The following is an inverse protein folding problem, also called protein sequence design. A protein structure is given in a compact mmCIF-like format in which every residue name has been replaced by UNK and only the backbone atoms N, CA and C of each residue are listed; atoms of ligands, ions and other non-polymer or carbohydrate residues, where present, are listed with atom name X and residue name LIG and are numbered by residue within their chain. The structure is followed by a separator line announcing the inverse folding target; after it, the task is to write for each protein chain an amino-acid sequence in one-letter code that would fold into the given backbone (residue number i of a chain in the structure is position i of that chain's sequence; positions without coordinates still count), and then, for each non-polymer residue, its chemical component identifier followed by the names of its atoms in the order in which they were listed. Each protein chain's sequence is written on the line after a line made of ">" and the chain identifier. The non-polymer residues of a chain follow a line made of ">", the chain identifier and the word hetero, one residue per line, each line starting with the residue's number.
data_IF_391841859603
#
_entry.id   IF_391841859603
#
_cell.length_a   1.000
_cell.length_b   1.000
_cell.length_c   1.000
_cell.angle_alpha   90.00
_cell.angle_beta   90.00
_cell.angle_gamma   90.00
#
_symmetry.space_group_name_H-M   'P 1'
#
loop_
_entity.id
_entity.type
_entity.pdbx_description
1 polymer ?
2 polymer ?
3 polymer ?
4 water ?
#
# COMPACT_ATOMS: atom_id res chain seq x y z
N UNK A 2 -18.27 -16.82 -10.41
CA UNK A 2 -17.03 -17.31 -11.00
C UNK A 2 -15.91 -17.31 -9.96
N UNK A 3 -14.88 -18.12 -10.21
CA UNK A 3 -13.72 -18.19 -9.32
C UNK A 3 -12.48 -18.48 -10.15
N UNK A 4 -11.47 -17.62 -10.03
CA UNK A 4 -10.19 -17.79 -10.72
C UNK A 4 -9.14 -18.16 -9.67
N UNK A 5 -8.97 -19.47 -9.45
CA UNK A 5 -7.98 -19.95 -8.51
C UNK A 5 -6.58 -19.73 -9.08
N UNK A 6 -5.73 -19.03 -8.33
CA UNK A 6 -4.40 -18.66 -8.78
C UNK A 6 -3.36 -19.51 -8.05
N UNK A 7 -2.30 -19.89 -8.77
CA UNK A 7 -1.23 -20.70 -8.22
C UNK A 7 0.07 -20.30 -8.88
N UNK A 8 1.14 -20.08 -8.10
CA UNK A 8 1.10 -20.16 -6.64
C UNK A 8 0.62 -18.87 -5.99
N UNK A 9 0.47 -18.88 -4.66
CA UNK A 9 0.12 -17.67 -3.94
C UNK A 9 1.32 -16.76 -3.72
N UNK A 10 2.52 -17.32 -3.71
CA UNK A 10 3.75 -16.54 -3.56
C UNK A 10 4.90 -17.32 -4.21
N UNK A 11 5.83 -16.59 -4.82
CA UNK A 11 6.96 -17.19 -5.49
C UNK A 11 8.20 -16.34 -5.24
N UNK A 12 9.33 -17.00 -5.02
CA UNK A 12 10.61 -16.34 -4.82
C UNK A 12 11.54 -16.72 -5.96
N UNK A 13 11.98 -15.72 -6.72
CA UNK A 13 12.85 -15.95 -7.87
C UNK A 13 13.98 -14.92 -7.87
N UNK A 14 15.08 -15.30 -8.49
CA UNK A 14 16.26 -14.44 -8.55
C UNK A 14 16.20 -13.51 -9.75
N UNK A 15 17.02 -12.47 -9.70
CA UNK A 15 17.12 -11.53 -10.83
C UNK A 15 17.53 -12.29 -12.07
N UNK A 16 16.83 -12.03 -13.18
CA UNK A 16 17.08 -12.72 -14.42
C UNK A 16 16.40 -14.08 -14.55
N UNK A 17 15.84 -14.61 -13.47
CA UNK A 17 15.15 -15.88 -13.53
C UNK A 17 13.81 -15.77 -14.24
N UNK A 18 13.01 -16.83 -14.07
CA UNK A 18 11.70 -16.93 -14.69
C UNK A 18 10.69 -17.40 -13.67
N UNK A 19 9.52 -16.76 -13.66
CA UNK A 19 8.44 -17.12 -12.75
C UNK A 19 7.20 -17.45 -13.57
N UNK A 20 6.42 -18.41 -13.08
CA UNK A 20 5.21 -18.86 -13.75
C UNK A 20 4.05 -18.78 -12.77
N UNK A 21 2.93 -18.20 -13.21
CA UNK A 21 1.73 -18.05 -12.40
C UNK A 21 0.56 -18.64 -13.17
N UNK A 22 -0.10 -19.62 -12.56
CA UNK A 22 -1.23 -20.30 -13.19
C UNK A 22 -2.54 -19.73 -12.66
N UNK A 23 -3.48 -19.49 -13.58
CA UNK A 23 -4.79 -18.94 -13.25
C UNK A 23 -5.86 -19.90 -13.79
N UNK A 24 -6.50 -20.61 -12.88
CA UNK A 24 -7.57 -21.55 -13.24
C UNK A 24 -8.92 -20.93 -12.90
N UNK A 25 -9.79 -20.85 -13.90
CA UNK A 25 -11.11 -20.27 -13.74
C UNK A 25 -12.14 -21.36 -13.49
N UNK A 26 -13.11 -21.07 -12.62
CA UNK A 26 -14.17 -22.02 -12.31
C UNK A 26 -15.12 -22.25 -13.49
N UNK A 27 -15.05 -21.43 -14.52
CA UNK A 27 -15.89 -21.60 -15.70
C UNK A 27 -15.29 -20.81 -16.85
N UNK A 28 -15.67 -21.19 -18.06
CA UNK A 28 -15.12 -20.55 -19.25
C UNK A 28 -15.46 -19.07 -19.25
N UNK A 29 -14.45 -18.24 -19.59
CA UNK A 29 -14.70 -16.81 -19.71
C UNK A 29 -15.58 -16.55 -20.94
N UNK A 30 -16.13 -15.33 -20.99
CA UNK A 30 -16.94 -14.95 -22.14
C UNK A 30 -16.19 -15.13 -23.44
N UNK A 31 -14.88 -14.93 -23.43
CA UNK A 31 -14.02 -15.13 -24.59
C UNK A 31 -12.61 -14.73 -24.19
N UNK A 32 -11.63 -15.19 -24.97
CA UNK A 32 -10.23 -14.90 -24.66
C UNK A 32 -9.93 -13.42 -24.65
N UNK A 33 -10.81 -12.59 -25.23
CA UNK A 33 -10.64 -11.14 -25.19
C UNK A 33 -11.03 -10.53 -23.86
N UNK A 34 -11.38 -11.34 -22.86
CA UNK A 34 -11.78 -10.87 -21.54
C UNK A 34 -11.01 -11.60 -20.45
N UNK A 35 -9.68 -11.57 -20.57
CA UNK A 35 -8.80 -12.16 -19.57
C UNK A 35 -7.50 -11.38 -19.57
N UNK A 36 -7.18 -10.72 -18.46
CA UNK A 36 -6.01 -9.90 -18.36
C UNK A 36 -5.24 -10.16 -17.08
N UNK A 37 -4.06 -9.56 -17.01
CA UNK A 37 -3.18 -9.66 -15.85
C UNK A 37 -2.82 -8.27 -15.36
N UNK A 38 -2.99 -8.03 -14.07
CA UNK A 38 -2.73 -6.74 -13.46
C UNK A 38 -1.56 -6.85 -12.48
N UNK A 39 -0.66 -5.87 -12.53
CA UNK A 39 0.44 -5.76 -11.60
C UNK A 39 0.12 -4.67 -10.58
N UNK A 40 0.24 -5.01 -9.29
CA UNK A 40 -0.01 -4.06 -8.22
C UNK A 40 1.14 -4.07 -7.23
N UNK A 41 1.66 -2.90 -6.92
CA UNK A 41 2.66 -2.72 -5.89
C UNK A 41 2.04 -2.07 -4.65
N UNK A 42 2.66 -2.22 -3.49
CA UNK A 42 2.06 -1.69 -2.26
C UNK A 42 1.81 -0.19 -2.36
N UNK A 43 0.64 0.23 -1.87
CA UNK A 43 0.28 1.63 -1.86
C UNK A 43 -0.09 2.23 -3.19
N UNK A 44 -0.14 1.44 -4.26
CA UNK A 44 -0.47 1.91 -5.58
C UNK A 44 -1.69 1.18 -6.13
N UNK A 45 -2.35 1.74 -7.12
CA UNK A 45 -3.47 1.04 -7.77
C UNK A 45 -2.95 0.02 -8.77
N UNK A 46 -3.73 -1.02 -9.07
CA UNK A 46 -3.28 -2.01 -10.04
C UNK A 46 -2.95 -1.37 -11.38
N UNK A 47 -2.24 -2.14 -12.21
CA UNK A 47 -1.78 -1.67 -13.51
C UNK A 47 -1.93 -2.80 -14.52
N UNK A 48 -2.62 -2.52 -15.63
CA UNK A 48 -2.83 -3.54 -16.65
C UNK A 48 -1.49 -3.95 -17.26
N UNK A 49 -1.28 -5.25 -17.37
CA UNK A 49 -0.04 -5.81 -17.89
C UNK A 49 -0.23 -6.63 -19.16
N UNK A 50 -1.25 -7.49 -19.20
CA UNK A 50 -1.55 -8.31 -20.36
C UNK A 50 -3.06 -8.28 -20.58
N UNK A 51 -3.48 -8.01 -21.81
CA UNK A 51 -4.89 -7.99 -22.17
C UNK A 51 -5.15 -9.01 -23.28
N UNK A 52 -6.41 -9.42 -23.39
CA UNK A 52 -6.84 -10.42 -24.37
C UNK A 52 -6.17 -11.76 -24.14
N UNK A 53 -5.72 -12.02 -22.91
CA UNK A 53 -5.16 -13.31 -22.52
C UNK A 53 -3.72 -13.48 -23.01
N UNK A 54 -3.35 -12.78 -24.09
CA UNK A 54 -2.00 -12.97 -24.64
C UNK A 54 -1.46 -11.75 -25.37
N UNK A 55 -2.05 -10.57 -25.19
CA UNK A 55 -1.59 -9.35 -25.85
C UNK A 55 -0.88 -8.45 -24.84
N UNK A 56 0.32 -8.01 -25.21
CA UNK A 56 1.11 -7.16 -24.33
C UNK A 56 0.52 -5.75 -24.30
N UNK A 57 0.09 -5.31 -23.12
CA UNK A 57 -0.49 -3.98 -22.98
C UNK A 57 0.52 -2.92 -23.40
N UNK A 58 0.00 -1.77 -23.82
CA UNK A 58 0.85 -0.69 -24.28
C UNK A 58 1.77 -0.21 -23.17
N UNK A 59 3.08 -0.23 -23.44
CA UNK A 59 4.06 0.22 -22.48
C UNK A 59 4.65 -0.87 -21.59
N UNK A 60 4.18 -2.10 -21.71
CA UNK A 60 4.69 -3.20 -20.87
C UNK A 60 5.90 -3.83 -21.55
N UNK A 61 6.94 -4.17 -20.80
CA UNK A 61 8.13 -4.77 -21.42
C UNK A 61 7.83 -6.17 -21.94
N UNK A 62 8.72 -6.64 -22.82
CA UNK A 62 8.56 -7.95 -23.44
C UNK A 62 8.82 -9.11 -22.47
N UNK A 63 9.30 -8.83 -21.26
CA UNK A 63 9.54 -9.90 -20.30
C UNK A 63 8.25 -10.62 -19.90
N UNK A 64 7.11 -9.98 -20.05
CA UNK A 64 5.83 -10.55 -19.65
C UNK A 64 5.15 -11.19 -20.85
N UNK A 65 4.67 -12.42 -20.67
CA UNK A 65 3.99 -13.18 -21.71
C UNK A 65 2.71 -13.77 -21.13
N UNK A 66 1.64 -13.70 -21.91
CA UNK A 66 0.35 -14.26 -21.53
C UNK A 66 -0.05 -15.39 -22.45
N UNK A 67 -0.63 -16.43 -21.87
CA UNK A 67 -1.05 -17.59 -22.64
C UNK A 67 -2.21 -18.27 -21.94
N UNK A 68 -2.98 -19.03 -22.71
CA UNK A 68 -4.14 -19.74 -22.21
C UNK A 68 -5.38 -19.43 -23.02
N UNK A 69 -6.48 -20.02 -22.60
CA UNK A 69 -7.78 -19.82 -23.24
C UNK A 69 -8.82 -20.63 -22.48
N UNK A 70 -10.09 -20.23 -22.64
CA UNK A 70 -11.19 -20.93 -22.01
C UNK A 70 -11.23 -20.77 -20.50
N UNK A 71 -10.50 -21.62 -19.79
CA UNK A 71 -10.47 -21.57 -18.33
C UNK A 71 -9.08 -21.69 -17.73
N UNK A 72 -8.07 -22.09 -18.49
CA UNK A 72 -6.71 -22.23 -17.98
C UNK A 72 -5.83 -21.16 -18.61
N UNK A 73 -5.22 -20.32 -17.78
CA UNK A 73 -4.35 -19.25 -18.23
C UNK A 73 -3.05 -19.28 -17.46
N UNK A 74 -2.01 -18.70 -18.06
CA UNK A 74 -0.69 -18.72 -17.47
C UNK A 74 0.02 -17.39 -17.74
N UNK A 75 0.67 -16.86 -16.70
CA UNK A 75 1.50 -15.67 -16.81
C UNK A 75 2.96 -16.06 -16.64
N UNK A 76 3.81 -15.58 -17.54
CA UNK A 76 5.23 -15.91 -17.52
C UNK A 76 6.04 -14.61 -17.50
N UNK A 77 6.89 -14.47 -16.50
CA UNK A 77 7.79 -13.31 -16.36
C UNK A 77 9.20 -13.80 -16.62
N UNK A 78 9.83 -13.28 -17.66
CA UNK A 78 11.19 -13.62 -18.02
C UNK A 78 12.14 -12.48 -17.67
N UNK A 79 13.41 -12.82 -17.51
CA UNK A 79 14.44 -11.85 -17.12
C UNK A 79 13.97 -11.03 -15.93
N UNK A 80 13.62 -11.74 -14.86
CA UNK A 80 13.01 -11.11 -13.69
C UNK A 80 13.92 -10.00 -13.15
N UNK A 81 13.34 -8.82 -12.99
CA UNK A 81 14.03 -7.65 -12.48
C UNK A 81 13.42 -7.22 -11.15
N UNK A 82 14.16 -6.38 -10.42
CA UNK A 82 13.66 -5.89 -9.14
C UNK A 82 12.40 -5.05 -9.31
N UNK A 83 12.25 -4.38 -10.45
CA UNK A 83 11.05 -3.59 -10.68
C UNK A 83 9.80 -4.45 -10.82
N UNK A 84 9.97 -5.76 -11.05
CA UNK A 84 8.85 -6.68 -11.15
C UNK A 84 8.39 -7.21 -9.80
N UNK A 85 8.96 -6.70 -8.71
CA UNK A 85 8.55 -7.10 -7.37
C UNK A 85 7.18 -6.51 -7.07
N UNK A 86 6.16 -7.36 -6.98
CA UNK A 86 4.80 -6.90 -6.75
C UNK A 86 3.84 -8.08 -6.64
N UNK A 87 2.54 -7.80 -6.66
CA UNK A 87 1.51 -8.82 -6.64
C UNK A 87 0.75 -8.80 -7.95
N UNK A 88 0.53 -9.97 -8.54
CA UNK A 88 -0.09 -10.10 -9.84
C UNK A 88 -1.44 -10.78 -9.72
N UNK A 89 -2.43 -10.24 -10.43
CA UNK A 89 -3.79 -10.76 -10.40
C UNK A 89 -4.26 -11.03 -11.82
N UNK A 90 -5.00 -12.13 -11.99
CA UNK A 90 -5.68 -12.42 -13.24
C UNK A 90 -7.16 -12.06 -13.10
N UNK A 91 -7.66 -11.27 -14.04
CA UNK A 91 -9.06 -10.84 -14.04
C UNK A 91 -9.71 -11.34 -15.33
N UNK A 92 -10.78 -12.10 -15.18
CA UNK A 92 -11.50 -12.66 -16.32
C UNK A 92 -12.92 -12.13 -16.38
N UNK A 93 -13.37 -11.75 -17.57
CA UNK A 93 -14.72 -11.28 -17.77
C UNK A 93 -15.65 -12.44 -18.14
N UNK A 94 -16.85 -12.41 -17.57
CA UNK A 94 -17.84 -13.47 -17.76
C UNK A 94 -19.20 -12.88 -18.09
N UNK A 95 -19.21 -11.84 -18.93
CA UNK A 95 -20.39 -11.15 -19.46
C UNK A 95 -20.75 -9.95 -18.59
N UNK A 96 -21.48 -10.11 -17.47
CA UNK A 96 -21.88 -8.93 -16.71
C UNK A 96 -20.82 -8.47 -15.72
N UNK A 97 -20.11 -9.42 -15.12
CA UNK A 97 -19.19 -9.16 -14.02
C UNK A 97 -17.79 -9.65 -14.35
N UNK A 98 -16.83 -9.12 -13.60
CA UNK A 98 -15.45 -9.58 -13.66
C UNK A 98 -15.14 -10.43 -12.43
N UNK A 99 -13.97 -11.05 -12.44
CA UNK A 99 -13.52 -11.88 -11.32
C UNK A 99 -12.01 -11.82 -11.23
N UNK A 100 -11.50 -11.44 -10.06
CA UNK A 100 -10.07 -11.36 -9.81
C UNK A 100 -9.58 -12.63 -9.13
N UNK A 101 -8.39 -13.07 -9.50
CA UNK A 101 -7.75 -14.16 -8.79
C UNK A 101 -7.32 -13.75 -7.39
N UNK A 102 -6.91 -14.74 -6.61
CA UNK A 102 -6.47 -14.48 -5.26
C UNK A 102 -5.18 -13.68 -5.15
N UNK A 103 -4.44 -13.55 -6.24
CA UNK A 103 -3.19 -12.82 -6.21
C UNK A 103 -1.99 -13.74 -5.99
N UNK A 104 -0.84 -13.28 -6.48
CA UNK A 104 0.41 -14.04 -6.34
C UNK A 104 1.54 -13.05 -6.09
N UNK A 105 2.05 -13.03 -4.86
CA UNK A 105 3.17 -12.16 -4.54
C UNK A 105 4.46 -12.68 -5.14
N UNK A 106 5.20 -11.80 -5.81
CA UNK A 106 6.45 -12.15 -6.48
C UNK A 106 7.57 -11.39 -5.77
N UNK A 107 8.45 -12.14 -5.11
CA UNK A 107 9.63 -11.59 -4.46
C UNK A 107 10.83 -11.86 -5.36
N UNK A 108 11.68 -10.85 -5.54
CA UNK A 108 12.80 -10.92 -6.46
C UNK A 108 14.09 -10.93 -5.64
N UNK A 109 14.88 -11.98 -5.79
CA UNK A 109 16.17 -12.09 -5.13
C UNK A 109 17.23 -11.35 -5.93
N UNK A 110 17.80 -10.29 -5.35
CA UNK A 110 18.83 -9.51 -5.98
C UNK A 110 20.19 -9.71 -5.35
N UNK A 111 21.07 -8.75 -5.59
CA UNK A 111 22.41 -8.81 -5.01
C UNK A 111 22.34 -8.57 -3.51
N UNK A 112 22.96 -9.42 -2.69
CA UNK A 112 22.93 -9.19 -1.24
C UNK A 112 23.59 -7.87 -0.89
N UNK A 113 23.05 -7.20 0.13
CA UNK A 113 23.58 -5.94 0.63
C UNK A 113 23.48 -5.94 2.13
N UNK A 114 24.58 -5.60 2.80
CA UNK A 114 24.57 -5.50 4.26
C UNK A 114 23.89 -4.21 4.69
N UNK A 115 23.09 -4.24 5.75
CA UNK A 115 22.33 -3.06 6.15
C UNK A 115 23.11 -2.14 7.08
N UNK A 116 22.72 -0.88 7.06
CA UNK A 116 23.14 0.11 8.04
C UNK A 116 22.02 0.31 9.05
N UNK A 117 22.38 0.49 10.32
CA UNK A 117 21.43 0.55 11.41
C UNK A 117 21.47 1.92 12.05
N UNK A 118 20.29 2.48 12.33
CA UNK A 118 20.16 3.75 13.03
C UNK A 118 19.23 3.54 14.22
N UNK A 119 19.65 4.03 15.38
CA UNK A 119 18.87 3.92 16.62
C UNK A 119 18.43 5.32 17.02
N UNK A 120 17.16 5.44 17.40
CA UNK A 120 16.59 6.74 17.76
C UNK A 120 16.10 6.70 19.21
N UNK A 121 16.73 7.42 20.12
CA UNK A 121 16.23 7.48 21.50
C UNK A 121 14.89 8.19 21.55
N UNK A 122 14.09 7.96 22.59
CA UNK A 122 12.79 8.61 22.67
C UNK A 122 12.94 10.12 22.79
N UNK A 123 11.98 10.84 22.21
CA UNK A 123 12.00 12.29 22.28
C UNK A 123 11.94 12.76 23.72
N UNK A 124 12.29 14.03 23.93
CA UNK A 124 12.34 14.57 25.29
C UNK A 124 10.99 14.51 25.97
N UNK A 125 9.90 14.59 25.20
CA UNK A 125 8.55 14.64 25.76
C UNK A 125 7.82 13.30 25.63
N UNK A 126 8.55 12.19 25.51
CA UNK A 126 7.92 10.88 25.47
C UNK A 126 7.68 10.30 26.86
N UNK A 127 8.66 10.44 27.76
CA UNK A 127 8.52 9.90 29.10
C UNK A 127 7.37 10.57 29.85
N UNK A 128 7.08 11.83 29.50
CA UNK A 128 5.98 12.54 30.16
C UNK A 128 4.66 11.80 30.00
N UNK A 129 4.46 11.13 28.87
CA UNK A 129 3.24 10.38 28.61
C UNK A 129 3.24 9.00 29.27
N UNK A 130 4.25 8.70 30.09
CA UNK A 130 4.34 7.40 30.72
C UNK A 130 4.62 6.25 29.78
N UNK A 131 4.86 6.52 28.50
CA UNK A 131 5.13 5.47 27.52
C UNK A 131 6.27 5.92 26.61
N UNK A 132 7.26 5.06 26.45
CA UNK A 132 8.44 5.35 25.63
C UNK A 132 8.48 4.36 24.48
N UNK A 133 8.83 4.85 23.29
CA UNK A 133 8.90 4.02 22.08
C UNK A 133 10.25 4.28 21.41
N UNK A 134 11.16 3.33 21.54
CA UNK A 134 12.48 3.43 20.91
C UNK A 134 12.38 2.86 19.49
N UNK A 135 12.93 3.59 18.52
CA UNK A 135 12.83 3.24 17.11
C UNK A 135 14.21 2.89 16.59
N UNK A 136 14.29 1.78 15.86
CA UNK A 136 15.52 1.34 15.20
C UNK A 136 15.21 1.01 13.75
N UNK A 137 16.07 1.45 12.84
CA UNK A 137 15.85 1.31 11.41
C UNK A 137 17.03 0.56 10.79
N UNK A 138 16.71 -0.39 9.91
CA UNK A 138 17.69 -1.09 9.10
C UNK A 138 17.55 -0.59 7.67
N UNK A 139 18.63 0.01 7.14
CA UNK A 139 18.57 0.73 5.88
C UNK A 139 19.21 -0.07 4.75
N UNK A 140 18.55 -0.05 3.59
CA UNK A 140 19.10 -0.57 2.33
C UNK A 140 19.80 -1.91 2.53
N UNK A 141 19.05 -3.00 2.46
CA UNK A 141 19.61 -4.33 2.67
C UNK A 141 18.74 -5.34 1.92
N UNK A 142 19.34 -6.49 1.60
CA UNK A 142 18.52 -7.57 1.09
C UNK A 142 18.50 -8.69 2.13
N UNK A 143 18.96 -9.94 1.83
CA UNK A 143 18.51 -11.11 2.60
C UNK A 143 17.93 -10.78 3.96
N UNK A 144 16.63 -11.00 4.14
CA UNK A 144 15.90 -10.63 5.35
C UNK A 144 16.76 -10.69 6.60
N UNK A 145 16.62 -9.70 7.48
CA UNK A 145 17.40 -9.62 8.69
C UNK A 145 16.53 -10.00 9.88
N UNK A 146 17.17 -10.13 11.04
CA UNK A 146 16.48 -10.36 12.30
C UNK A 146 16.99 -9.33 13.31
N UNK A 147 16.07 -8.78 14.10
CA UNK A 147 16.38 -7.71 15.04
C UNK A 147 16.18 -8.24 16.46
N UNK A 148 17.15 -7.95 17.33
CA UNK A 148 17.07 -8.28 18.73
C UNK A 148 17.39 -7.05 19.56
N UNK A 149 16.53 -6.75 20.53
CA UNK A 149 16.73 -5.62 21.42
C UNK A 149 17.37 -6.09 22.72
N UNK A 150 18.38 -5.35 23.18
CA UNK A 150 19.08 -5.65 24.42
C UNK A 150 19.09 -4.41 25.30
N UNK A 151 18.64 -4.57 26.54
CA UNK A 151 18.63 -3.50 27.52
C UNK A 151 19.61 -3.85 28.62
N UNK A 152 20.76 -3.20 28.61
CA UNK A 152 21.83 -3.47 29.58
C UNK A 152 22.27 -4.93 29.51
N UNK A 153 22.33 -5.47 28.30
CA UNK A 153 22.75 -6.84 28.08
C UNK A 153 21.67 -7.88 28.17
N UNK A 154 20.43 -7.48 28.48
CA UNK A 154 19.32 -8.41 28.62
C UNK A 154 18.47 -8.35 27.36
N UNK A 155 18.25 -9.51 26.73
CA UNK A 155 17.47 -9.57 25.50
C UNK A 155 15.99 -9.40 25.80
N UNK A 156 15.35 -8.47 25.09
CA UNK A 156 13.93 -8.21 25.28
C UNK A 156 13.09 -9.23 24.53
N UNK A 157 11.96 -9.61 25.11
CA UNK A 157 11.08 -10.61 24.53
C UNK A 157 9.69 -10.08 24.22
N UNK A 158 9.35 -8.88 24.64
CA UNK A 158 8.03 -8.31 24.39
C UNK A 158 8.18 -6.83 24.04
N UNK A 159 7.06 -6.21 23.67
CA UNK A 159 7.07 -4.81 23.32
C UNK A 159 7.79 -4.47 22.03
N UNK A 160 7.98 -5.45 21.15
CA UNK A 160 8.71 -5.28 19.91
C UNK A 160 7.77 -5.55 18.75
N UNK A 161 7.78 -4.67 17.75
CA UNK A 161 7.00 -4.85 16.54
C UNK A 161 7.75 -4.25 15.37
N UNK A 162 7.84 -5.00 14.27
CA UNK A 162 8.64 -4.61 13.12
C UNK A 162 7.73 -4.29 11.94
N UNK A 163 8.28 -3.50 11.01
CA UNK A 163 7.57 -3.13 9.79
C UNK A 163 8.60 -3.01 8.67
N UNK A 164 8.32 -3.66 7.55
CA UNK A 164 9.25 -3.72 6.41
C UNK A 164 8.62 -3.05 5.20
N UNK A 165 9.42 -2.22 4.53
CA UNK A 165 8.97 -1.55 3.32
C UNK A 165 9.06 -2.47 2.12
N UNK A 166 8.38 -2.12 1.02
CA UNK A 166 8.51 -2.92 -0.20
C UNK A 166 9.94 -2.92 -0.72
N UNK A 167 10.20 -3.84 -1.63
CA UNK A 167 11.53 -3.92 -2.23
C UNK A 167 11.78 -2.74 -3.15
N UNK A 168 13.01 -2.21 -3.11
CA UNK A 168 13.37 -1.10 -3.96
C UNK A 168 13.29 -1.53 -5.43
N UNK A 169 12.64 -0.70 -6.25
CA UNK A 169 12.45 -1.05 -7.65
C UNK A 169 13.77 -1.18 -8.41
N UNK A 170 14.87 -0.68 -7.86
CA UNK A 170 16.14 -0.65 -8.56
C UNK A 170 17.11 -1.74 -8.11
N UNK A 171 17.10 -2.11 -6.83
CA UNK A 171 18.07 -3.08 -6.33
C UNK A 171 17.47 -4.11 -5.39
N UNK A 172 16.14 -4.24 -5.35
CA UNK A 172 15.50 -5.30 -4.60
C UNK A 172 15.64 -5.13 -3.09
N UNK A 173 16.33 -4.08 -2.66
CA UNK A 173 16.65 -3.95 -1.24
C UNK A 173 15.41 -3.64 -0.42
N UNK A 174 15.51 -3.92 0.87
CA UNK A 174 14.44 -3.69 1.84
C UNK A 174 14.79 -2.51 2.74
N UNK A 175 13.82 -2.13 3.57
CA UNK A 175 14.01 -1.16 4.63
C UNK A 175 13.07 -1.55 5.77
N UNK A 176 13.61 -1.66 6.98
CA UNK A 176 12.85 -2.15 8.12
C UNK A 176 12.97 -1.18 9.28
N UNK A 177 11.91 -1.12 10.09
CA UNK A 177 11.89 -0.32 11.30
C UNK A 177 11.45 -1.21 12.45
N UNK A 178 12.19 -1.17 13.55
CA UNK A 178 11.88 -1.93 14.75
C UNK A 178 11.67 -0.95 15.90
N UNK A 179 10.57 -1.11 16.63
CA UNK A 179 10.23 -0.24 17.74
C UNK A 179 10.10 -1.06 19.01
N UNK A 180 10.69 -0.55 20.10
CA UNK A 180 10.60 -1.18 21.41
C UNK A 180 9.88 -0.22 22.35
N UNK A 181 8.67 -0.57 22.75
CA UNK A 181 7.86 0.24 23.64
C UNK A 181 7.83 -0.40 25.02
N UNK A 182 8.01 0.42 26.06
CA UNK A 182 8.00 -0.05 27.42
C UNK A 182 7.59 1.09 28.35
N UNK A 183 7.43 0.76 29.63
CA UNK A 183 6.98 1.74 30.61
C UNK A 183 8.07 2.76 30.89
N UNK A 184 7.66 4.02 31.09
CA UNK A 184 8.61 5.05 31.46
C UNK A 184 9.38 4.68 32.72
N UNK A 185 8.73 3.96 33.64
CA UNK A 185 9.44 3.48 34.83
C UNK A 185 10.52 2.48 34.46
N UNK A 186 10.30 1.67 33.43
CA UNK A 186 11.31 0.71 33.00
C UNK A 186 12.40 1.39 32.18
N UNK A 187 12.04 2.38 31.38
CA UNK A 187 13.05 3.08 30.58
C UNK A 187 14.07 3.80 31.45
N UNK A 188 13.65 4.26 32.63
CA UNK A 188 14.56 4.94 33.54
C UNK A 188 15.35 3.98 34.42
N UNK A 189 14.91 2.73 34.54
CA UNK A 189 15.61 1.72 35.32
C UNK A 189 16.80 1.12 34.59
N UNK A 190 17.14 1.65 33.41
CA UNK A 190 18.26 1.14 32.62
C UNK A 190 18.96 2.31 31.95
N UNK A 191 20.06 2.01 31.27
CA UNK A 191 20.85 3.06 30.61
C UNK A 191 21.18 2.68 29.18
N UNK A 192 21.77 1.50 28.98
CA UNK A 192 22.22 1.08 27.66
C UNK A 192 21.09 0.37 26.92
N UNK A 193 20.71 0.92 25.77
CA UNK A 193 19.70 0.33 24.89
C UNK A 193 20.36 0.02 23.55
N UNK A 194 20.34 -1.25 23.15
CA UNK A 194 21.06 -1.70 21.97
C UNK A 194 20.09 -2.29 20.96
N UNK A 195 20.34 -1.99 19.68
CA UNK A 195 19.62 -2.59 18.56
C UNK A 195 20.61 -3.37 17.72
N UNK A 196 20.39 -4.68 17.62
CA UNK A 196 21.27 -5.57 16.85
C UNK A 196 20.48 -6.15 15.69
N UNK A 197 21.01 -5.99 14.49
CA UNK A 197 20.39 -6.50 13.27
C UNK A 197 21.35 -7.54 12.68
N UNK A 198 20.93 -8.80 12.67
CA UNK A 198 21.75 -9.90 12.18
C UNK A 198 21.27 -10.32 10.80
N UNK A 199 22.21 -10.48 9.88
CA UNK A 199 21.95 -10.95 8.53
C UNK A 199 22.72 -12.25 8.36
N UNK A 200 22.13 -13.36 8.78
CA UNK A 200 22.80 -14.64 8.79
C UNK A 200 23.61 -14.84 10.06
N UNK A 201 24.92 -14.66 9.96
CA UNK A 201 25.79 -14.68 11.13
C UNK A 201 26.54 -13.37 11.34
N UNK A 202 26.26 -12.35 10.52
CA UNK A 202 26.88 -11.04 10.67
C UNK A 202 25.90 -10.10 11.34
N UNK A 203 26.41 -9.30 12.28
CA UNK A 203 25.58 -8.41 13.08
C UNK A 203 26.04 -6.96 12.93
N UNK A 204 25.08 -6.05 13.00
CA UNK A 204 25.33 -4.62 13.00
C UNK A 204 24.66 -4.04 14.23
N UNK A 205 25.44 -3.39 15.09
CA UNK A 205 24.97 -2.92 16.38
C UNK A 205 24.97 -1.41 16.41
N UNK A 206 23.96 -0.83 17.04
CA UNK A 206 23.87 0.61 17.25
C UNK A 206 23.19 0.84 18.59
N UNK A 207 23.85 1.56 19.49
CA UNK A 207 23.36 1.73 20.85
C UNK A 207 23.35 3.21 21.21
N UNK A 208 22.78 3.50 22.39
CA UNK A 208 22.80 4.84 22.96
C UNK A 208 22.65 4.71 24.46
N UNK A 209 23.19 5.68 25.19
CA UNK A 209 23.12 5.71 26.64
C UNK A 209 22.07 6.71 27.07
N UNK A 210 21.15 6.29 27.95
CA UNK A 210 20.06 7.16 28.36
C UNK A 210 20.56 8.47 28.94
N UNK A 211 21.69 8.46 29.64
CA UNK A 211 22.25 9.64 30.24
C UNK A 211 22.94 10.60 29.30
N UNK A 212 22.78 10.43 28.00
CA UNK A 212 23.43 11.29 27.01
C UNK A 212 22.47 11.97 26.05
N UNK A 213 21.26 11.47 25.89
CA UNK A 213 20.32 12.01 24.93
C UNK A 213 19.27 12.89 25.61
N UNK B 4 -6.89 12.72 -17.61
CA UNK B 4 -5.83 11.73 -17.46
C UNK B 4 -5.55 11.44 -15.99
N UNK B 5 -6.50 11.81 -15.13
CA UNK B 5 -6.37 11.59 -13.70
C UNK B 5 -7.74 11.27 -13.11
N UNK B 6 -7.72 10.56 -11.99
CA UNK B 6 -8.94 10.21 -11.27
C UNK B 6 -8.68 10.32 -9.77
N UNK B 7 -9.72 10.69 -9.04
CA UNK B 7 -9.64 10.85 -7.59
C UNK B 7 -10.97 10.44 -6.98
N UNK B 8 -10.91 9.55 -5.99
CA UNK B 8 -12.10 9.12 -5.26
C UNK B 8 -12.07 9.72 -3.86
N UNK B 9 -13.24 10.19 -3.41
CA UNK B 9 -13.37 10.81 -2.10
C UNK B 9 -14.61 10.29 -1.41
N UNK B 10 -14.67 10.50 -0.10
CA UNK B 10 -15.77 10.05 0.72
C UNK B 10 -15.42 8.99 1.74
N UNK B 11 -14.21 8.42 1.70
CA UNK B 11 -13.86 7.39 2.64
C UNK B 11 -13.66 7.93 4.04
N UNK B 12 -13.84 7.06 5.02
CA UNK B 12 -13.69 7.45 6.41
C UNK B 12 -14.30 6.41 7.32
N UNK B 13 -14.23 6.72 8.62
CA UNK B 13 -14.78 5.81 9.63
C UNK B 13 -16.29 5.88 9.63
N UNK B 14 -16.94 4.72 9.63
CA UNK B 14 -18.39 4.62 9.66
C UNK B 14 -18.78 3.46 10.55
N UNK B 15 -19.96 3.58 11.17
CA UNK B 15 -20.44 2.56 12.09
C UNK B 15 -21.06 1.39 11.33
N UNK B 16 -21.05 0.20 11.92
CA UNK B 16 -21.70 -0.95 11.27
C UNK B 16 -23.19 -0.67 11.06
N UNK B 17 -23.62 -0.80 9.81
CA UNK B 17 -25.00 -0.53 9.43
C UNK B 17 -25.22 0.84 8.81
N UNK B 18 -24.33 1.79 9.04
CA UNK B 18 -24.46 3.10 8.45
C UNK B 18 -24.18 3.10 6.97
N UNK B 19 -24.47 4.23 6.34
CA UNK B 19 -24.28 4.42 4.90
C UNK B 19 -23.13 5.38 4.64
N UNK B 20 -22.71 5.43 3.38
CA UNK B 20 -21.62 6.30 2.96
C UNK B 20 -21.54 6.37 1.45
N UNK B 21 -21.49 7.58 0.90
CA UNK B 21 -21.48 7.78 -0.55
C UNK B 21 -20.07 8.16 -0.99
N UNK B 22 -19.49 7.35 -1.87
CA UNK B 22 -18.17 7.61 -2.43
C UNK B 22 -18.30 8.20 -3.82
N UNK B 23 -17.36 9.07 -4.17
CA UNK B 23 -17.36 9.75 -5.47
C UNK B 23 -16.06 9.48 -6.21
N UNK B 24 -16.13 9.56 -7.53
CA UNK B 24 -14.97 9.34 -8.41
C UNK B 24 -15.00 10.42 -9.47
N UNK B 25 -14.19 11.46 -9.28
CA UNK B 25 -14.15 12.60 -10.19
C UNK B 25 -12.96 12.51 -11.12
N UNK B 26 -13.14 12.98 -12.35
CA UNK B 26 -12.10 12.99 -13.36
C UNK B 26 -11.49 14.38 -13.49
N UNK B 27 -10.20 14.42 -13.87
CA UNK B 27 -9.47 15.68 -14.01
C UNK B 27 -8.49 15.52 -15.18
N UNK B 28 -9.03 15.62 -16.40
CA UNK B 28 -8.24 15.47 -17.59
C UNK B 28 -8.97 14.76 -18.70
N UNK B 29 -10.04 14.03 -18.34
CA UNK B 29 -10.87 13.34 -19.32
C UNK B 29 -12.31 13.40 -18.85
N UNK B 30 -13.22 12.77 -19.60
CA UNK B 30 -14.64 12.79 -19.30
C UNK B 30 -15.17 11.37 -19.16
N UNK B 31 -16.33 11.26 -18.55
CA UNK B 31 -17.04 10.00 -18.41
C UNK B 31 -18.20 9.92 -19.39
N UNK B 32 -17.93 10.17 -20.67
CA UNK B 32 -18.94 10.16 -21.72
C UNK B 32 -18.76 8.90 -22.54
N UNK B 33 -19.75 8.00 -22.50
CA UNK B 33 -19.73 6.75 -23.26
C UNK B 33 -18.48 5.93 -22.92
N UNK B 34 -18.45 5.49 -21.66
CA UNK B 34 -17.36 4.66 -21.17
C UNK B 34 -17.80 3.98 -19.89
N UNK B 35 -17.11 2.89 -19.55
CA UNK B 35 -17.43 2.14 -18.35
C UNK B 35 -16.59 2.59 -17.16
N UNK B 36 -17.25 2.72 -16.02
CA UNK B 36 -16.61 3.10 -14.77
C UNK B 36 -16.81 1.95 -13.78
N UNK B 37 -15.71 1.35 -13.34
CA UNK B 37 -15.74 0.20 -12.47
C UNK B 37 -15.19 0.55 -11.09
N UNK B 38 -15.75 -0.09 -10.06
CA UNK B 38 -15.28 0.06 -8.69
C UNK B 38 -14.66 -1.25 -8.23
N UNK B 39 -13.49 -1.15 -7.60
CA UNK B 39 -12.76 -2.31 -7.12
C UNK B 39 -12.23 -1.99 -5.72
N UNK B 40 -12.65 -2.76 -4.73
CA UNK B 40 -12.21 -2.57 -3.36
C UNK B 40 -11.18 -3.65 -2.98
N UNK B 41 -10.36 -3.33 -1.99
CA UNK B 41 -9.29 -4.22 -1.56
C UNK B 41 -9.13 -4.09 -0.06
N UNK B 42 -9.55 -5.11 0.68
CA UNK B 42 -9.40 -5.11 2.13
C UNK B 42 -7.92 -5.03 2.50
N UNK B 43 -7.61 -4.54 3.70
CA UNK B 43 -6.21 -4.38 4.09
C UNK B 43 -5.46 -5.71 4.02
N UNK B 44 -4.38 -5.73 3.25
CA UNK B 44 -3.58 -6.93 3.10
C UNK B 44 -4.26 -8.06 2.37
N UNK B 45 -5.35 -7.80 1.67
CA UNK B 45 -6.11 -8.81 0.94
C UNK B 45 -5.97 -8.56 -0.57
N UNK B 46 -6.78 -9.29 -1.35
CA UNK B 46 -6.74 -9.19 -2.79
C UNK B 46 -7.82 -8.28 -3.34
N UNK B 47 -7.75 -8.06 -4.65
CA UNK B 47 -8.73 -7.21 -5.32
C UNK B 47 -10.08 -7.90 -5.42
N UNK B 48 -11.14 -7.10 -5.40
CA UNK B 48 -12.51 -7.61 -5.44
C UNK B 48 -13.34 -6.72 -6.34
N UNK B 49 -13.77 -7.25 -7.48
CA UNK B 49 -14.72 -6.55 -8.34
C UNK B 49 -16.07 -6.45 -7.64
N UNK B 50 -16.63 -5.25 -7.60
CA UNK B 50 -17.87 -5.03 -6.85
C UNK B 50 -18.98 -4.52 -7.76
N UNK B 51 -18.75 -3.40 -8.43
CA UNK B 51 -19.81 -2.76 -9.20
C UNK B 51 -19.26 -2.22 -10.51
N UNK B 52 -20.17 -1.97 -11.45
CA UNK B 52 -19.85 -1.42 -12.76
C UNK B 52 -21.01 -0.57 -13.23
N UNK B 53 -20.70 0.49 -13.98
CA UNK B 53 -21.72 1.38 -14.52
C UNK B 53 -21.21 1.97 -15.83
N UNK B 54 -22.05 1.96 -16.85
CA UNK B 54 -21.71 2.53 -18.15
C UNK B 54 -22.38 3.90 -18.27
N UNK B 55 -21.57 4.95 -18.35
CA UNK B 55 -22.10 6.31 -18.40
C UNK B 55 -22.94 6.56 -19.64
N UNK B 56 -22.78 5.76 -20.69
CA UNK B 56 -23.53 5.93 -21.91
C UNK B 56 -25.02 6.03 -21.69
N UNK B 57 -25.64 4.96 -21.20
CA UNK B 57 -27.06 4.93 -20.91
C UNK B 57 -27.33 4.43 -19.51
N UNK B 58 -26.45 4.73 -18.56
CA UNK B 58 -26.65 4.37 -17.18
C UNK B 58 -26.99 2.92 -16.94
N UNK B 59 -26.10 2.02 -17.33
CA UNK B 59 -26.27 0.58 -17.11
C UNK B 59 -25.32 0.17 -16.00
N UNK B 60 -25.87 -0.30 -14.89
CA UNK B 60 -25.09 -0.63 -13.70
C UNK B 60 -25.15 -2.12 -13.41
N UNK B 61 -24.01 -2.67 -12.97
CA UNK B 61 -23.90 -4.06 -12.56
C UNK B 61 -23.21 -4.13 -11.20
N UNK B 62 -23.67 -5.05 -10.37
CA UNK B 62 -23.17 -5.18 -9.00
C UNK B 62 -22.81 -6.63 -8.71
N UNK B 63 -21.78 -6.82 -7.90
CA UNK B 63 -21.37 -8.15 -7.49
C UNK B 63 -22.29 -8.68 -6.40
N UNK B 64 -22.25 -10.00 -6.21
CA UNK B 64 -23.14 -10.62 -5.24
C UNK B 64 -22.85 -10.16 -3.82
N UNK B 65 -21.60 -9.78 -3.53
CA UNK B 65 -21.25 -9.34 -2.18
C UNK B 65 -21.95 -8.04 -1.82
N UNK B 66 -22.22 -7.19 -2.81
CA UNK B 66 -22.87 -5.91 -2.58
C UNK B 66 -24.27 -5.89 -3.21
N UNK B 67 -24.88 -7.05 -3.40
CA UNK B 67 -26.17 -7.13 -4.05
C UNK B 67 -27.24 -6.41 -3.24
N UNK B 68 -27.83 -5.37 -3.82
CA UNK B 68 -28.92 -4.66 -3.20
C UNK B 68 -28.53 -3.67 -2.12
N UNK B 69 -27.30 -3.73 -1.61
CA UNK B 69 -26.88 -2.83 -0.55
C UNK B 69 -26.18 -1.58 -1.08
N UNK B 70 -25.57 -1.66 -2.26
CA UNK B 70 -24.86 -0.53 -2.86
C UNK B 70 -25.60 -0.05 -4.10
N UNK B 71 -25.17 1.09 -4.61
CA UNK B 71 -25.77 1.69 -5.80
C UNK B 71 -24.73 2.57 -6.48
N UNK B 72 -24.53 2.37 -7.78
CA UNK B 72 -23.58 3.13 -8.57
C UNK B 72 -24.33 4.23 -9.31
N UNK B 73 -23.88 5.46 -9.13
CA UNK B 73 -24.49 6.63 -9.76
C UNK B 73 -23.50 7.25 -10.75
N UNK B 74 -24.04 8.01 -11.70
CA UNK B 74 -23.23 8.62 -12.75
C UNK B 74 -23.74 10.02 -13.07
N UNK B 75 -23.95 10.84 -12.04
CA UNK B 75 -24.32 12.23 -12.25
C UNK B 75 -23.22 12.92 -13.05
N UNK B 76 -23.46 13.15 -14.34
CA UNK B 76 -22.44 13.71 -15.20
C UNK B 76 -22.10 15.16 -14.87
N UNK B 77 -22.93 15.84 -14.08
CA UNK B 77 -22.62 17.19 -13.64
C UNK B 77 -21.27 17.20 -12.92
N UNK B 78 -20.30 17.91 -13.48
CA UNK B 78 -18.92 17.88 -13.01
C UNK B 78 -18.37 16.46 -13.08
N UNK B 79 -18.41 15.93 -14.31
CA UNK B 79 -18.05 14.55 -14.66
C UNK B 79 -17.49 13.74 -13.49
N UNK B 80 -18.33 12.90 -12.90
CA UNK B 80 -17.92 12.09 -11.76
C UNK B 80 -18.93 10.97 -11.55
N UNK B 81 -18.44 9.83 -11.08
CA UNK B 81 -19.27 8.69 -10.76
C UNK B 81 -19.32 8.53 -9.24
N UNK B 82 -20.42 8.00 -8.74
CA UNK B 82 -20.64 7.85 -7.31
C UNK B 82 -20.93 6.40 -6.97
N UNK B 83 -20.79 6.08 -5.69
CA UNK B 83 -21.04 4.72 -5.17
C UNK B 83 -21.71 4.86 -3.81
N UNK B 84 -23.02 4.66 -3.77
CA UNK B 84 -23.79 4.77 -2.54
C UNK B 84 -23.81 3.41 -1.84
N UNK B 85 -23.36 3.39 -0.59
CA UNK B 85 -23.32 2.17 0.21
C UNK B 85 -24.34 2.29 1.33
N UNK B 86 -25.28 1.34 1.38
CA UNK B 86 -26.36 1.38 2.37
C UNK B 86 -25.93 0.69 3.66
N UNK B 87 -26.47 -0.50 3.92
CA UNK B 87 -26.16 -1.23 5.14
C UNK B 87 -24.74 -1.77 5.06
N UNK B 88 -23.82 -1.15 5.78
CA UNK B 88 -22.41 -1.54 5.75
C UNK B 88 -22.11 -2.56 6.84
N UNK B 89 -20.97 -3.22 6.68
CA UNK B 89 -20.50 -4.21 7.65
C UNK B 89 -18.99 -4.17 7.71
N UNK B 90 -18.43 -4.86 8.70
CA UNK B 90 -16.98 -4.88 8.87
C UNK B 90 -16.28 -5.39 7.61
N UNK B 91 -16.88 -6.37 6.94
CA UNK B 91 -16.27 -6.93 5.74
C UNK B 91 -16.12 -5.91 4.63
N UNK B 92 -16.91 -4.84 4.66
CA UNK B 92 -16.80 -3.79 3.65
C UNK B 92 -15.61 -2.88 3.85
N UNK B 93 -14.88 -3.02 4.96
CA UNK B 93 -13.68 -2.23 5.17
C UNK B 93 -12.63 -2.59 4.13
N UNK B 94 -12.17 -1.58 3.38
CA UNK B 94 -11.20 -1.82 2.31
C UNK B 94 -10.91 -0.48 1.64
N UNK B 95 -9.93 -0.50 0.74
CA UNK B 95 -9.62 0.64 -0.12
C UNK B 95 -10.40 0.50 -1.42
N UNK B 96 -11.22 1.49 -1.73
CA UNK B 96 -12.09 1.45 -2.89
C UNK B 96 -11.46 2.24 -4.03
N UNK B 97 -11.23 1.59 -5.15
CA UNK B 97 -10.72 2.21 -6.36
C UNK B 97 -11.85 2.41 -7.38
N UNK B 98 -11.61 3.31 -8.32
CA UNK B 98 -12.45 3.43 -9.50
C UNK B 98 -11.57 3.44 -10.74
N UNK B 99 -11.98 2.70 -11.76
CA UNK B 99 -11.22 2.58 -12.99
C UNK B 99 -12.11 2.93 -14.18
N UNK B 100 -11.48 3.45 -15.23
CA UNK B 100 -12.17 3.84 -16.45
C UNK B 100 -11.67 3.01 -17.61
N UNK B 101 -12.60 2.55 -18.45
CA UNK B 101 -12.27 1.79 -19.64
C UNK B 101 -12.35 2.68 -20.88
N UNK B 102 -12.13 2.07 -22.04
CA UNK B 102 -12.17 2.80 -23.29
C UNK B 102 -11.08 3.83 -23.49
N UNK B 103 -10.20 4.01 -22.51
CA UNK B 103 -9.13 4.99 -22.66
C UNK B 103 -8.20 4.60 -23.79
N UNK B 104 -7.93 3.30 -23.94
CA UNK B 104 -7.05 2.80 -24.99
C UNK B 104 -7.85 2.56 -26.27
N UNK B 105 -7.16 2.05 -27.29
CA UNK B 105 -7.76 1.79 -28.59
C UNK B 105 -7.77 0.29 -28.84
N UNK B 106 -8.91 -0.23 -29.29
CA UNK B 106 -9.04 -1.64 -29.61
C UNK B 106 -9.58 -2.47 -28.47
N UNK B 107 -9.15 -3.74 -28.39
CA UNK B 107 -9.62 -4.62 -27.34
C UNK B 107 -9.05 -4.23 -25.98
N UNK B 108 -7.91 -3.55 -25.95
CA UNK B 108 -7.33 -3.11 -24.68
C UNK B 108 -8.28 -2.18 -23.93
N UNK B 109 -9.15 -1.48 -24.66
CA UNK B 109 -10.10 -0.59 -24.02
C UNK B 109 -11.12 -1.30 -23.15
N UNK B 110 -11.28 -2.61 -23.33
CA UNK B 110 -12.19 -3.36 -22.47
C UNK B 110 -11.75 -3.34 -21.02
N UNK B 111 -10.45 -3.23 -20.78
CA UNK B 111 -9.89 -3.39 -19.44
C UNK B 111 -9.75 -2.04 -18.73
N UNK B 112 -9.50 -2.11 -17.43
CA UNK B 112 -9.39 -0.94 -16.57
C UNK B 112 -8.10 -0.21 -16.90
N UNK B 113 -8.19 0.83 -17.72
CA UNK B 113 -7.00 1.54 -18.20
C UNK B 113 -6.52 2.59 -17.19
N UNK B 114 -7.45 3.41 -16.69
CA UNK B 114 -7.11 4.50 -15.77
C UNK B 114 -7.68 4.21 -14.39
N UNK B 115 -6.82 4.28 -13.38
CA UNK B 115 -7.20 4.02 -12.01
C UNK B 115 -7.00 5.28 -11.16
N UNK B 116 -7.72 5.32 -10.04
CA UNK B 116 -7.52 6.37 -9.06
C UNK B 116 -6.65 5.89 -7.92
N UNK B 117 -6.22 6.82 -7.06
CA UNK B 117 -5.37 6.43 -5.93
C UNK B 117 -6.10 5.58 -4.90
N UNK B 118 -7.42 5.61 -4.86
CA UNK B 118 -8.18 4.82 -3.90
C UNK B 118 -8.51 5.56 -2.63
N UNK B 119 -9.70 5.33 -2.09
CA UNK B 119 -10.15 5.95 -0.85
C UNK B 119 -10.46 4.84 0.16
N UNK B 120 -9.96 5.00 1.37
CA UNK B 120 -10.04 3.96 2.39
C UNK B 120 -11.29 4.16 3.25
N UNK B 121 -12.09 3.10 3.36
CA UNK B 121 -13.29 3.09 4.19
C UNK B 121 -13.07 2.14 5.35
N UNK B 122 -13.34 2.61 6.56
CA UNK B 122 -13.17 1.82 7.78
C UNK B 122 -14.54 1.69 8.46
N UNK B 123 -15.00 0.46 8.60
CA UNK B 123 -16.29 0.16 9.24
C UNK B 123 -16.02 -0.51 10.57
N UNK B 124 -16.40 0.16 11.66
CA UNK B 124 -16.24 -0.36 13.01
C UNK B 124 -16.86 0.65 13.97
N UNK B 125 -16.93 0.26 15.24
CA UNK B 125 -17.49 1.10 16.28
C UNK B 125 -16.42 1.83 17.09
N UNK B 126 -15.14 1.66 16.75
CA UNK B 126 -14.09 2.35 17.47
C UNK B 126 -14.24 3.85 17.38
N UNK B 127 -13.73 4.54 18.39
CA UNK B 127 -13.82 6.00 18.43
C UNK B 127 -12.54 6.60 17.90
N UNK B 128 -12.63 7.54 16.95
CA UNK B 128 -11.41 8.12 16.38
C UNK B 128 -10.51 8.72 17.46
N UNK B 129 -9.22 8.78 17.15
CA UNK B 129 -8.25 9.35 18.08
C UNK B 129 -7.03 9.80 17.29
N UNK B 130 -6.71 11.09 17.36
CA UNK B 130 -5.60 11.63 16.60
C UNK B 130 -4.27 11.09 17.13
N UNK B 131 -3.24 11.06 16.30
CA UNK B 131 -1.95 10.53 16.72
C UNK B 131 -1.17 11.53 17.57
N UNK B 132 -0.04 11.06 18.06
CA UNK B 132 0.88 11.86 18.88
C UNK B 132 2.25 11.83 18.21
N UNK B 133 2.54 12.87 17.42
CA UNK B 133 3.79 12.90 16.67
C UNK B 133 4.95 13.16 17.61
N UNK B 134 6.01 12.37 17.48
CA UNK B 134 7.22 12.53 18.26
C UNK B 134 8.43 12.62 17.34
N UNK B 135 9.43 13.44 17.68
CA UNK B 135 10.59 13.58 16.81
C UNK B 135 11.51 12.36 16.90
N UNK B 136 12.24 12.11 15.81
CA UNK B 136 13.18 11.01 15.72
C UNK B 136 14.53 11.57 15.27
N UNK B 137 15.43 11.78 16.24
CA UNK B 137 16.75 12.32 15.96
C UNK B 137 17.80 11.50 16.69
N UNK B 138 19.01 11.40 16.13
CA UNK B 138 20.07 10.63 16.80
C UNK B 138 20.38 11.20 18.17
N UNK B 139 20.81 10.32 19.07
CA UNK B 139 21.22 10.75 20.40
C UNK B 139 22.25 11.86 20.28
N UNK B 140 22.17 12.82 21.20
CA UNK B 140 23.02 14.01 21.11
C UNK B 140 24.51 13.68 21.16
N UNK B 141 24.88 12.45 21.51
CA UNK B 141 26.28 12.07 21.56
C UNK B 141 26.67 11.05 20.52
N UNK B 142 26.35 11.33 19.25
CA UNK B 142 26.70 10.45 18.14
C UNK B 142 27.53 11.21 17.11
N UNK B 143 28.30 10.46 16.35
CA UNK B 143 29.16 11.04 15.33
C UNK B 143 28.34 11.42 14.11
N UNK B 144 28.30 12.69 13.71
CA UNK B 144 27.54 13.07 12.52
C UNK B 144 28.39 13.10 11.27
N UNK B 145 27.97 13.90 10.28
CA UNK B 145 28.71 14.04 9.03
C UNK B 145 28.04 15.05 8.12
N UNK B 146 28.30 14.97 6.82
CA UNK B 146 27.67 15.89 5.88
C UNK B 146 26.16 15.69 5.83
N UNK B 147 25.69 14.47 6.10
CA UNK B 147 24.28 14.13 6.07
C UNK B 147 23.82 13.74 7.47
N UNK B 148 22.55 13.34 7.56
CA UNK B 148 21.94 12.94 8.83
C UNK B 148 20.52 12.48 8.57
N UNK B 149 20.05 11.50 9.33
CA UNK B 149 18.72 10.91 9.15
C UNK B 149 17.81 11.37 10.29
N UNK B 150 16.74 12.05 9.94
CA UNK B 150 15.73 12.50 10.89
C UNK B 150 14.39 11.88 10.54
N UNK B 151 13.51 11.78 11.54
CA UNK B 151 12.22 11.16 11.32
C UNK B 151 11.20 11.63 12.33
N UNK B 152 10.01 11.03 12.24
CA UNK B 152 8.90 11.32 13.13
C UNK B 152 8.14 10.03 13.43
N UNK B 153 7.68 9.90 14.68
CA UNK B 153 6.93 8.73 15.13
C UNK B 153 5.47 9.12 15.29
N UNK B 154 4.59 8.38 14.61
CA UNK B 154 3.15 8.63 14.64
C UNK B 154 2.51 7.38 15.22
N UNK B 155 2.10 7.43 16.48
CA UNK B 155 1.54 6.28 17.18
C UNK B 155 0.18 6.61 17.74
N UNK B 156 -0.53 5.57 18.18
CA UNK B 156 -1.81 5.71 18.84
C UNK B 156 -2.83 6.52 18.08
N UNK B 157 -3.22 6.05 16.89
CA UNK B 157 -4.24 6.70 16.10
C UNK B 157 -5.16 5.66 15.48
N UNK B 158 -6.46 5.96 15.49
CA UNK B 158 -7.46 5.08 14.90
C UNK B 158 -7.73 5.55 13.46
N UNK B 159 -8.79 5.07 12.77
CA UNK B 159 -8.84 5.15 11.30
C UNK B 159 -7.54 5.55 10.62
N UNK B 160 -6.85 4.56 10.05
CA UNK B 160 -5.50 4.69 9.50
C UNK B 160 -5.28 5.99 8.73
N UNK B 161 -5.90 6.15 7.55
CA UNK B 161 -5.47 7.19 6.59
C UNK B 161 -4.69 8.35 7.17
N UNK B 162 -3.39 8.15 7.38
CA UNK B 162 -2.48 9.20 7.84
C UNK B 162 -1.48 9.50 6.74
N UNK B 163 -1.35 10.77 6.39
CA UNK B 163 -0.44 11.21 5.34
C UNK B 163 0.72 11.97 5.98
N UNK B 164 1.94 11.50 5.75
CA UNK B 164 3.14 12.11 6.27
C UNK B 164 3.90 12.76 5.11
N UNK B 165 4.42 13.96 5.36
CA UNK B 165 5.23 14.67 4.39
C UNK B 165 6.36 15.38 5.11
N UNK B 166 7.27 15.96 4.33
CA UNK B 166 8.42 16.67 4.86
C UNK B 166 8.57 18.00 4.15
N UNK B 167 8.63 19.08 4.91
CA UNK B 167 8.75 20.43 4.36
C UNK B 167 7.58 20.76 3.44
N UNK B 168 6.38 20.42 3.89
CA UNK B 168 5.15 20.71 3.16
C UNK B 168 5.15 20.06 1.78
N UNK B 169 5.81 18.93 1.64
CA UNK B 169 5.86 18.21 0.38
C UNK B 169 6.98 18.62 -0.55
N UNK B 170 7.91 19.45 -0.11
CA UNK B 170 9.02 19.86 -0.96
C UNK B 170 10.21 18.92 -0.84
N UNK B 171 10.38 18.27 0.31
CA UNK B 171 11.48 17.33 0.52
C UNK B 171 10.93 15.91 0.40
N UNK B 172 11.17 15.29 -0.76
CA UNK B 172 10.71 13.93 -1.01
C UNK B 172 11.84 12.94 -1.28
N UNK B 173 13.00 13.40 -1.74
CA UNK B 173 14.08 12.49 -2.07
C UNK B 173 14.64 11.85 -0.80
N UNK B 174 14.64 10.52 -0.76
CA UNK B 174 15.16 9.82 0.39
C UNK B 174 14.20 9.71 1.56
N UNK B 175 12.90 9.74 1.30
CA UNK B 175 11.90 9.60 2.35
C UNK B 175 11.52 8.13 2.47
N UNK B 176 11.47 7.63 3.70
CA UNK B 176 11.14 6.23 3.98
C UNK B 176 10.02 6.20 5.02
N UNK B 177 8.79 6.02 4.55
CA UNK B 177 7.62 5.92 5.42
C UNK B 177 7.23 4.45 5.52
N UNK B 178 7.46 3.85 6.68
CA UNK B 178 7.22 2.43 6.86
C UNK B 178 5.72 2.14 6.99
N UNK B 179 5.29 0.94 6.60
CA UNK B 179 3.88 0.59 6.73
C UNK B 179 3.42 0.63 8.18
N UNK B 180 2.17 1.02 8.38
CA UNK B 180 1.61 1.08 9.71
C UNK B 180 1.50 -0.32 10.32
N UNK B 181 1.35 -0.37 11.64
CA UNK B 181 1.24 -1.62 12.37
C UNK B 181 0.14 -1.46 13.41
N UNK B 182 -0.90 -2.28 13.32
CA UNK B 182 -2.00 -2.25 14.29
C UNK B 182 -1.53 -2.89 15.58
N UNK B 183 -1.42 -2.09 16.64
CA UNK B 183 -0.91 -2.57 17.91
C UNK B 183 -1.99 -3.36 18.65
N UNK B 184 -1.62 -3.89 19.82
CA UNK B 184 -2.55 -4.73 20.58
C UNK B 184 -3.80 -3.96 20.99
N UNK B 185 -3.64 -2.67 21.31
CA UNK B 185 -4.76 -1.85 21.73
C UNK B 185 -5.66 -1.42 20.58
N UNK B 186 -5.45 -1.96 19.38
CA UNK B 186 -6.24 -1.57 18.22
C UNK B 186 -5.80 -0.29 17.55
N UNK B 187 -4.89 0.46 18.16
CA UNK B 187 -4.39 1.70 17.57
C UNK B 187 -3.23 1.40 16.64
N UNK B 188 -3.16 2.15 15.53
CA UNK B 188 -2.08 2.01 14.58
C UNK B 188 -0.90 2.92 14.94
N UNK B 189 0.21 2.72 14.24
CA UNK B 189 1.41 3.51 14.48
C UNK B 189 2.41 3.24 13.37
N UNK B 190 3.07 4.30 12.90
CA UNK B 190 4.08 4.18 11.86
C UNK B 190 5.19 5.19 12.14
N UNK B 191 6.22 5.15 11.31
CA UNK B 191 7.34 6.07 11.41
C UNK B 191 7.78 6.47 10.02
N UNK B 192 8.41 7.64 9.93
CA UNK B 192 8.90 8.17 8.66
C UNK B 192 10.21 8.89 8.91
N UNK B 193 11.28 8.44 8.27
CA UNK B 193 12.60 9.03 8.40
C UNK B 193 13.03 9.55 7.03
N UNK B 194 13.93 10.54 7.06
CA UNK B 194 14.43 11.17 5.85
C UNK B 194 15.91 11.50 6.04
N UNK B 195 16.69 11.33 4.98
CA UNK B 195 18.11 11.64 4.98
C UNK B 195 18.32 12.98 4.29
N UNK B 196 18.93 13.93 5.00
CA UNK B 196 19.14 15.28 4.49
C UNK B 196 20.57 15.70 4.76
N UNK B 197 21.08 16.60 3.92
CA UNK B 197 22.40 17.17 4.13
C UNK B 197 22.31 18.31 5.13
N UNK B 198 23.11 18.23 6.18
CA UNK B 198 23.06 19.23 7.25
C UNK B 198 23.30 20.62 6.68
N UNK B 199 22.46 21.57 7.10
CA UNK B 199 22.59 22.96 6.66
C UNK B 199 21.64 23.86 7.46
N UNK B 200 21.22 24.97 6.86
CA UNK B 200 20.31 25.89 7.52
C UNK B 200 18.90 25.77 6.93
N UNK B 201 18.40 24.55 6.78
CA UNK B 201 17.07 24.33 6.22
C UNK B 201 16.13 23.78 7.27
N UNK B 202 14.87 24.20 7.29
CA UNK B 202 13.90 23.68 8.26
C UNK B 202 13.39 22.31 7.83
N UNK B 203 13.64 21.31 8.66
CA UNK B 203 13.20 19.94 8.41
C UNK B 203 12.01 19.67 9.33
N UNK B 204 10.82 19.56 8.74
CA UNK B 204 9.60 19.38 9.51
C UNK B 204 8.74 18.32 8.85
N UNK B 205 8.09 17.50 9.67
CA UNK B 205 7.18 16.46 9.19
C UNK B 205 5.74 16.93 9.37
N UNK B 206 4.95 16.82 8.31
CA UNK B 206 3.56 17.28 8.30
C UNK B 206 2.67 16.05 8.42
N UNK B 207 2.18 15.79 9.62
CA UNK B 207 1.31 14.64 9.89
C UNK B 207 -0.14 15.10 9.82
N UNK B 208 -0.93 14.42 8.99
CA UNK B 208 -2.35 14.73 8.82
C UNK B 208 -3.18 13.48 9.11
N UNK B 209 -4.31 13.68 9.78
CA UNK B 209 -5.23 12.60 10.12
C UNK B 209 -6.64 13.04 9.75
N UNK B 210 -7.06 12.77 8.51
CA UNK B 210 -8.39 13.25 8.08
C UNK B 210 -9.53 12.74 8.94
N UNK B 211 -9.41 11.55 9.51
CA UNK B 211 -10.50 11.01 10.33
C UNK B 211 -10.84 11.95 11.48
N UNK B 212 -9.83 12.49 12.15
CA UNK B 212 -10.03 13.43 13.25
C UNK B 212 -9.86 14.88 12.82
N UNK B 213 -9.54 15.13 11.56
CA UNK B 213 -9.33 16.48 11.04
C UNK B 213 -8.28 17.22 11.86
N UNK B 214 -7.05 16.70 11.81
CA UNK B 214 -5.94 17.26 12.56
C UNK B 214 -4.71 17.32 11.65
N UNK B 215 -3.89 18.35 11.88
CA UNK B 215 -2.65 18.54 11.14
C UNK B 215 -1.57 18.95 12.13
N UNK B 216 -0.50 18.16 12.22
CA UNK B 216 0.60 18.40 13.14
C UNK B 216 1.89 18.61 12.36
N UNK B 217 2.68 19.58 12.78
CA UNK B 217 3.99 19.87 12.18
C UNK B 217 5.01 19.85 13.29
N UNK B 218 5.93 18.89 13.24
CA UNK B 218 6.95 18.71 14.28
C UNK B 218 8.31 18.97 13.66
N UNK B 219 8.95 20.07 14.09
CA UNK B 219 10.29 20.41 13.64
C UNK B 219 11.29 19.46 14.30
N UNK B 220 11.88 18.57 13.51
CA UNK B 220 12.81 17.58 14.04
C UNK B 220 14.18 18.22 14.25
N UNK B 221 14.61 18.27 15.50
CA UNK B 221 15.92 18.81 15.79
C UNK B 221 17.02 17.82 15.37
N UNK B 222 18.19 18.32 14.97
CA UNK B 222 19.25 17.40 14.51
C UNK B 222 19.78 16.48 15.60
N UNK B 223 19.51 16.77 16.87
CA UNK B 223 19.98 15.92 17.96
C UNK B 223 18.96 15.95 19.08
N UNK B 224 19.16 15.07 20.06
CA UNK B 224 18.28 14.99 21.22
C UNK B 224 18.50 16.13 22.20
N UNK B 225 19.62 16.85 22.09
CA UNK B 225 19.88 17.99 22.96
C UNK B 225 18.82 19.07 22.76
N UNK C 1 -21.82 0.98 -33.75
CA UNK C 1 -20.96 0.03 -33.04
C UNK C 1 -20.36 -0.98 -34.00
N UNK C 2 -19.03 -1.04 -34.03
CA UNK C 2 -18.32 -1.96 -34.91
C UNK C 2 -18.06 -3.28 -34.17
N UNK C 3 -17.15 -4.10 -34.67
CA UNK C 3 -16.89 -5.40 -34.07
C UNK C 3 -16.47 -5.25 -32.61
N UNK C 4 -15.47 -4.40 -32.35
CA UNK C 4 -14.98 -4.21 -30.99
C UNK C 4 -16.04 -3.60 -30.08
N UNK C 5 -17.02 -2.89 -30.65
CA UNK C 5 -18.04 -2.23 -29.84
C UNK C 5 -19.24 -3.11 -29.54
N UNK C 6 -19.53 -4.09 -30.40
CA UNK C 6 -20.67 -4.97 -30.16
C UNK C 6 -20.36 -6.00 -29.08
N UNK C 7 -19.19 -6.64 -29.15
CA UNK C 7 -18.79 -7.55 -28.08
C UNK C 7 -18.75 -6.85 -26.74
N UNK C 8 -18.33 -5.58 -26.73
CA UNK C 8 -18.35 -4.79 -25.51
C UNK C 8 -19.77 -4.59 -25.01
N UNK C 9 -20.68 -4.20 -25.91
CA UNK C 9 -22.07 -4.03 -25.53
C UNK C 9 -22.70 -5.35 -25.15
N UNK C 10 -22.49 -6.39 -25.96
CA UNK C 10 -23.01 -7.71 -25.63
C UNK C 10 -22.47 -8.20 -24.29
N UNK C 11 -21.19 -7.90 -24.02
CA UNK C 11 -20.57 -8.31 -22.76
C UNK C 11 -21.36 -7.73 -21.58
N UNK C 12 -21.30 -6.41 -21.39
CA UNK C 12 -22.02 -5.78 -20.31
C UNK C 12 -23.53 -5.70 -20.56
N UNK C 13 -23.99 -6.08 -21.74
CA UNK C 13 -25.42 -6.08 -22.04
C UNK C 13 -25.97 -4.66 -22.03
N UNK C 14 -25.75 -3.91 -23.12
CA UNK C 14 -26.23 -2.54 -23.22
C UNK C 14 -27.46 -2.45 -24.12
#
# INVERSE_FOLDING_TARGET
>A
AQVLTQTPSAVSAAVGGTVTINCQASQSVYSDNWLGWYQQKPGQPPKLLIYAASNLASGVPSRFQGSGSGTQFTLTISDLQCDDAATYYCAGGFSPNWAFGGGTGVVVDGDPVAPTVLIFPPAADQVATGTVTIVCVANKYFPDVTVTWEVDGTTQTTGIENSKTPQNSADCTYNLSSTLTLTSTQYNSHKEYTCKVTQGTTSVVQSFNRGDC
>B
DTPQELVESGGGLVQPGGSLKLSCKASGIDFNNCGVTWVRQAPGQGLEWIAYIYTGLGVGHYASSVEGRFTVSSDNAQNAVFLQMTSLTASDTATYFCARDGVMSGVEGYYFNLWGPGTLVTVSSGQPKAPSVFPLAPCCGDTPSSTVTLGCLVKGYLPEPVTVTWNSGTLTNGVRTFPSVRQSSGLYSLSSVVSVTSSSQPVTCNVAHPATNTKVDKTVAPSTC
>C
RDKVQKEYALFYKLD
#
